data_IF_610543245527
#
_entry.id   IF_610543245527
#
_cell.length_a   1.000
_cell.length_b   1.000
_cell.length_c   1.000
_cell.angle_alpha   90.00
_cell.angle_beta   90.00
_cell.angle_gamma   90.00
#
_symmetry.space_group_name_H-M   'P 1'
#
loop_
_entity.id
_entity.type
_entity.pdbx_description
1 polymer ?
#
# COMPACT_ATOMS: atom_id res chain seq x y z
N UNK A 1 20.76 25.37 -22.18
CA UNK A 1 20.25 23.98 -20.71
C UNK A 1 20.54 25.11 -19.88
N UNK A 2 19.37 25.33 -18.95
CA UNK A 2 19.54 25.82 -17.49
C UNK A 2 19.76 25.40 -16.50
N UNK A 3 21.08 25.23 -16.14
CA UNK A 3 21.21 24.06 -14.65
C UNK A 3 21.08 25.29 -14.08
N UNK A 4 20.11 25.38 -12.74
CA UNK A 4 19.73 25.68 -12.02
C UNK A 4 20.18 25.25 -10.18
N UNK A 5 20.82 24.52 -10.09
CA UNK A 5 21.95 24.07 -8.97
C UNK A 5 22.27 24.98 -8.31
N UNK A 6 22.60 25.05 -6.68
CA UNK A 6 23.46 26.11 -6.16
C UNK A 6 24.67 26.08 -6.66
N UNK A 7 25.52 25.77 -7.19
CA UNK A 7 26.42 25.82 -7.93
C UNK A 7 26.64 26.70 -9.61
N UNK A 8 25.24 27.29 -9.88
CA UNK A 8 24.76 27.84 -11.12
C UNK A 8 25.95 29.17 -11.17
N UNK A 9 26.24 29.14 -12.10
CA UNK A 9 27.44 30.09 -12.05
C UNK A 9 27.04 31.05 -13.99
N UNK A 10 27.63 32.23 -14.12
CA UNK A 10 27.79 32.71 -15.19
C UNK A 10 28.67 32.71 -16.27
N UNK A 11 28.82 31.76 -17.15
CA UNK A 11 29.40 31.03 -18.19
C UNK A 11 30.85 31.91 -18.43
N UNK A 12 30.62 33.40 -18.31
CA UNK A 12 31.53 34.56 -18.58
C UNK A 12 32.60 34.89 -17.49
N UNK A 13 31.79 35.37 -16.43
CA UNK A 13 33.19 35.50 -15.28
C UNK A 13 33.30 34.22 -14.21
N UNK A 14 32.04 33.13 -14.49
CA UNK A 14 32.50 32.30 -13.47
C UNK A 14 31.67 32.38 -12.05
N UNK A 15 31.30 33.39 -12.08
CA UNK A 15 30.63 33.86 -10.59
C UNK A 15 29.21 33.27 -10.32
N UNK A 16 28.96 33.20 -9.28
CA UNK A 16 27.42 32.25 -8.97
C UNK A 16 26.43 33.41 -8.90
N UNK A 17 25.14 32.45 -9.45
CA UNK A 17 24.25 33.07 -9.42
C UNK A 17 23.39 33.12 -8.23
N UNK A 18 22.75 34.70 -7.33
CA UNK A 18 22.07 34.76 -6.65
C UNK A 18 23.24 35.70 -5.25
N UNK A 19 24.09 35.82 -5.68
CA UNK A 19 24.90 36.73 -4.65
C UNK A 19 25.09 37.87 -5.30
N UNK A 20 25.54 38.88 -4.44
CA UNK A 20 25.47 40.09 -4.83
C UNK A 20 25.36 41.13 -5.82
N UNK A 21 23.48 40.48 -6.26
CA UNK A 21 22.57 41.28 -7.01
C UNK A 21 23.00 40.45 -8.89
N UNK A 22 23.89 39.73 -8.58
CA UNK A 22 24.09 39.15 -9.82
C UNK A 22 23.06 37.60 -10.19
N UNK A 23 22.26 38.73 -10.77
CA UNK A 23 20.76 38.05 -11.52
C UNK A 23 21.00 37.46 -12.69
N UNK A 24 20.51 36.57 -13.14
CA UNK A 24 20.53 34.87 -14.54
C UNK A 24 19.70 35.67 -15.66
N UNK A 25 20.11 36.30 -16.62
CA UNK A 25 19.75 36.49 -17.97
C UNK A 25 19.48 35.69 -18.72
N UNK A 26 18.66 35.64 -19.69
CA UNK A 26 18.77 34.84 -20.84
C UNK A 26 18.33 35.49 -22.21
N UNK A 27 19.36 35.61 -23.46
CA UNK A 27 19.24 35.86 -24.27
C UNK A 27 18.27 35.08 -25.25
N UNK A 28 18.23 35.64 -26.73
CA UNK A 28 17.43 34.76 -27.31
C UNK A 28 18.04 33.47 -28.24
N UNK A 29 19.24 33.25 -28.26
CA UNK A 29 19.52 31.63 -28.36
C UNK A 29 19.23 31.05 -27.25
N UNK A 30 18.92 30.92 -25.77
CA UNK A 30 18.88 29.80 -24.56
C UNK A 30 19.62 30.24 -24.31
N UNK A 31 21.24 30.70 -23.96
CA UNK A 31 22.60 31.07 -22.96
C UNK A 31 21.73 32.28 -21.80
N UNK A 32 22.74 31.38 -20.33
CA UNK A 32 22.24 32.49 -19.91
C UNK A 32 23.65 32.73 -19.09
N UNK A 33 23.55 34.28 -18.76
CA UNK A 33 24.85 35.37 -18.24
C UNK A 33 23.91 35.93 -17.14
N UNK A 34 24.93 37.11 -16.60
CA UNK A 34 24.70 37.74 -15.47
C UNK A 34 25.08 38.83 -16.23
N UNK A 35 23.91 40.29 -15.71
CA UNK A 35 23.21 41.76 -16.55
C UNK A 35 24.48 41.80 -16.62
N UNK A 36 25.81 42.04 -15.88
CA UNK A 36 26.84 42.73 -15.68
C UNK A 36 27.63 42.58 -17.04
N UNK A 37 27.79 40.95 -17.17
CA UNK A 37 28.47 40.48 -18.78
C UNK A 37 27.85 40.27 -19.84
N UNK A 38 26.69 40.40 -19.73
CA UNK A 38 25.70 40.84 -21.00
C UNK A 38 26.13 42.19 -21.57
N UNK A 39 26.33 43.42 -19.97
CA UNK A 39 26.14 44.73 -20.42
C UNK A 39 27.24 45.50 -20.81
N UNK A 40 28.75 44.24 -21.00
CA UNK A 40 29.88 44.41 -21.16
C UNK A 40 30.32 43.94 -22.61
N UNK A 41 29.48 43.47 -23.12
CA UNK A 41 29.13 42.94 -24.65
C UNK A 41 29.30 43.81 -25.40
N UNK A 42 30.37 44.51 -26.10
CA UNK A 42 29.94 45.24 -27.01
C UNK A 42 29.75 45.16 -28.79
N UNK A 43 29.55 43.41 -28.61
CA UNK A 43 28.73 43.44 -29.99
C UNK A 43 27.68 42.09 -29.87
N UNK A 44 26.37 42.27 -30.12
CA UNK A 44 25.43 41.66 -29.03
C UNK A 44 25.36 40.63 -29.89
N UNK A 45 25.98 39.66 -29.86
CA UNK A 45 26.40 37.75 -29.92
C UNK A 45 27.07 37.07 -28.90
N UNK A 46 26.18 36.35 -28.67
CA UNK A 46 26.30 35.20 -27.35
C UNK A 46 27.51 34.69 -27.40
N UNK A 47 28.37 34.78 -25.91
CA UNK A 47 29.67 34.03 -26.18
C UNK A 47 30.14 33.03 -25.92
N UNK A 48 28.69 32.28 -26.13
CA UNK A 48 28.81 30.77 -26.70
C UNK A 48 28.98 30.28 -27.87
N UNK A 49 27.40 30.38 -28.06
CA UNK A 49 27.30 29.97 -29.69
C UNK A 49 27.62 30.75 -30.74
N UNK A 50 27.76 32.68 -30.37
CA UNK A 50 27.97 33.45 -31.15
C UNK A 50 26.71 34.26 -32.47
N UNK A 51 25.20 33.82 -31.91
CA UNK A 51 24.16 34.07 -32.44
C UNK A 51 23.58 35.07 -32.03
N UNK A 52 23.51 36.06 -33.09
CA UNK A 52 23.02 37.13 -32.74
C UNK A 52 22.13 36.94 -31.73
N UNK A 53 22.04 38.09 -31.02
CA UNK A 53 21.11 38.62 -29.67
C UNK A 53 20.52 40.19 -29.85
N UNK A 54 18.97 40.28 -29.52
CA UNK A 54 19.20 41.61 -28.94
C UNK A 54 18.97 42.19 -27.52
N UNK A 55 20.02 42.90 -27.32
CA UNK A 55 20.32 43.65 -25.57
C UNK A 55 18.79 44.04 -25.28
N UNK A 56 18.20 44.41 -25.88
CA UNK A 56 16.75 44.77 -25.37
C UNK A 56 15.44 44.00 -25.11
N UNK A 57 16.16 42.96 -25.70
CA UNK A 57 15.19 41.51 -25.92
C UNK A 57 15.93 40.63 -24.59
N UNK A 58 16.43 40.81 -23.79
CA UNK A 58 16.93 39.99 -22.50
C UNK A 58 16.24 40.08 -21.38
N UNK A 59 16.06 38.70 -20.97
CA UNK A 59 15.21 38.41 -19.93
C UNK A 59 15.39 38.04 -18.53
N UNK A 60 15.32 38.84 -17.43
CA UNK A 60 15.98 38.60 -16.45
C UNK A 60 14.92 37.49 -15.70
N UNK A 61 15.76 36.51 -15.31
CA UNK A 61 15.00 35.43 -14.74
C UNK A 61 14.91 35.27 -13.32
N UNK A 62 13.97 35.17 -12.58
CA UNK A 62 13.97 34.90 -11.07
C UNK A 62 13.91 33.63 -10.81
N UNK A 63 14.67 33.54 -9.92
CA UNK A 63 14.50 31.50 -9.76
C UNK A 63 14.29 31.93 -8.04
N UNK A 64 13.47 31.49 -7.63
CA UNK A 64 12.99 31.16 -6.27
C UNK A 64 13.74 30.01 -5.63
N UNK A 65 14.80 29.79 -5.53
CA UNK A 65 15.70 28.86 -4.76
C UNK A 65 15.02 28.32 -3.50
N UNK A 66 14.81 29.26 -2.60
CA UNK A 66 14.45 29.05 -1.23
C UNK A 66 12.79 28.42 -1.02
N UNK A 67 12.24 27.93 -2.41
CA UNK A 67 11.17 26.24 -1.98
C UNK A 67 11.81 25.61 -2.59
N UNK A 68 13.17 25.31 -2.62
CA UNK A 68 14.07 23.93 -2.80
C UNK A 68 14.61 23.70 -1.96
N UNK A 69 15.48 25.16 -1.38
CA UNK A 69 16.46 24.79 0.29
C UNK A 69 14.81 24.70 1.45
N UNK A 70 15.20 23.34 1.83
CA UNK A 70 14.51 23.25 3.49
C UNK A 70 14.49 24.95 4.06
N UNK A 71 14.00 25.52 4.20
CA UNK A 71 14.47 26.79 4.48
C UNK A 71 14.54 26.23 6.33
N UNK A 72 16.01 27.08 6.63
CA UNK A 72 16.63 26.67 7.82
C UNK A 72 15.75 27.11 8.80
N UNK A 73 14.53 26.52 9.43
CA UNK A 73 13.63 27.47 10.17
C UNK A 73 14.28 28.15 11.33
N UNK A 74 14.32 29.43 11.54
CA UNK A 74 15.24 30.47 12.28
C UNK A 74 15.50 30.31 13.86
N UNK A 75 14.90 29.34 14.31
CA UNK A 75 14.78 28.88 15.84
C UNK A 75 15.60 27.25 16.04
N UNK A 76 15.73 26.46 15.52
CA UNK A 76 15.95 25.37 15.25
C UNK A 76 17.48 25.09 16.41
N UNK A 77 17.05 25.04 17.88
CA UNK A 77 18.20 24.07 18.45
C UNK A 77 18.68 22.48 17.80
N UNK A 78 19.08 22.65 16.73
CA UNK A 78 19.26 21.48 16.01
C UNK A 78 21.19 21.46 16.07
N UNK A 79 21.64 20.37 17.04
CA UNK A 79 23.14 20.37 16.94
C UNK A 79 23.94 19.70 15.69
N UNK A 80 24.98 19.49 15.96
CA UNK A 80 25.51 18.64 14.54
C UNK A 80 25.19 17.41 14.51
N UNK A 81 25.41 16.71 15.65
CA UNK A 81 24.99 15.47 15.85
C UNK A 81 23.39 14.83 15.24
N UNK A 82 22.83 16.24 15.75
CA UNK A 82 21.41 15.72 14.93
C UNK A 82 20.95 15.54 13.54
N UNK A 83 22.20 16.34 12.63
CA UNK A 83 22.51 16.66 11.46
C UNK A 83 22.87 15.27 10.84
N UNK A 84 23.74 14.78 11.77
CA UNK A 84 24.63 13.13 11.36
C UNK A 84 23.60 11.70 11.74
N UNK A 85 22.53 12.21 12.86
CA UNK A 85 21.75 11.32 12.68
C UNK A 85 20.61 11.03 12.04
N UNK A 86 20.40 12.32 11.47
CA UNK A 86 19.20 12.47 10.21
C UNK A 86 19.49 12.22 9.10
N UNK A 87 21.13 11.90 8.64
CA UNK A 87 21.63 11.84 7.66
C UNK A 87 21.99 10.06 7.67
N UNK A 88 22.05 9.42 9.10
CA UNK A 88 22.07 8.07 9.21
C UNK A 88 20.94 7.36 9.05
N UNK A 89 19.67 7.85 9.35
CA UNK A 89 18.24 7.68 9.00
C UNK A 89 17.69 7.56 7.68
N UNK A 90 18.49 8.84 6.58
CA UNK A 90 17.79 8.72 5.64
C UNK A 90 18.39 7.93 4.49
N UNK A 91 19.89 7.88 4.67
CA UNK A 91 20.89 6.68 4.32
C UNK A 91 19.78 5.07 4.53
N UNK A 92 19.56 5.03 5.91
CA UNK A 92 18.85 3.73 5.98
C UNK A 92 17.70 3.46 5.48
N UNK A 93 17.19 4.32 5.35
CA UNK A 93 15.68 4.34 4.85
C UNK A 93 15.82 4.41 3.06
N UNK A 94 16.83 4.83 2.44
CA UNK A 94 17.22 4.40 0.96
C UNK A 94 17.56 3.42 0.75
N UNK A 95 18.32 2.68 1.74
CA UNK A 95 18.83 1.14 1.50
C UNK A 95 17.43 -0.03 1.26
N UNK A 96 16.62 0.52 2.62
CA UNK A 96 15.91 -0.32 2.54
C UNK A 96 15.08 -0.27 1.12
N UNK A 97 14.76 0.45 0.38
CA UNK A 97 14.35 0.74 -0.79
C UNK A 97 15.05 0.32 -2.02
N UNK A 98 16.37 0.55 -2.20
CA UNK A 98 17.01 -0.35 -3.22
C UNK A 98 17.51 -1.70 -2.99
N UNK A 99 17.87 -2.08 -1.82
CA UNK A 99 18.45 -3.70 -1.71
C UNK A 99 17.78 -4.04 -1.07
N UNK A 100 15.96 -3.88 -0.04
CA UNK A 100 15.73 -4.45 0.19
C UNK A 100 15.76 -4.83 1.82
N UNK A 101 15.28 -5.34 2.69
CA UNK A 101 15.43 -5.51 3.93
C UNK A 101 14.46 -6.69 5.15
N UNK A 102 14.82 -7.17 5.65
CA UNK A 102 14.47 -7.83 7.07
C UNK A 102 13.80 -6.94 7.51
N UNK A 103 12.11 -7.59 8.10
CA UNK A 103 11.69 -7.26 9.07
C UNK A 103 12.09 -6.46 10.33
N UNK A 104 13.08 -6.95 10.74
CA UNK A 104 13.72 -6.57 12.07
C UNK A 104 14.41 -5.37 11.85
N UNK A 105 15.18 -5.39 10.93
CA UNK A 105 15.69 -4.22 10.88
C UNK A 105 14.66 -3.17 10.26
N UNK A 106 13.60 -2.71 9.65
CA UNK A 106 12.70 -1.98 9.52
C UNK A 106 12.46 -1.56 10.65
N UNK A 107 11.55 -2.91 11.78
CA UNK A 107 11.52 -2.42 13.23
C UNK A 107 12.38 -1.44 13.92
N UNK A 108 13.48 -2.25 13.56
CA UNK A 108 14.40 -0.70 14.10
C UNK A 108 14.42 0.28 14.21
N UNK A 109 14.61 0.34 12.56
CA UNK A 109 15.09 1.81 12.14
C UNK A 109 13.58 2.68 12.14
N UNK A 110 12.30 2.10 12.24
CA UNK A 110 11.43 2.33 13.17
C UNK A 110 11.80 3.27 14.59
N UNK A 111 12.19 2.54 15.81
CA UNK A 111 12.23 2.52 16.87
C UNK A 111 13.44 3.94 17.48
N UNK A 112 14.38 3.54 16.26
CA UNK A 112 15.40 4.65 16.35
C UNK A 112 14.80 6.16 15.76
N UNK A 113 14.09 6.27 14.69
CA UNK A 113 13.70 7.20 13.99
C UNK A 113 12.62 8.02 14.72
N UNK A 114 11.96 7.23 15.51
CA UNK A 114 10.64 7.49 16.74
C UNK A 114 10.95 8.52 17.84
N UNK A 115 12.33 7.60 18.52
CA UNK A 115 13.28 8.07 19.37
C UNK A 115 13.94 9.68 18.98
N UNK A 116 14.33 9.74 17.85
CA UNK A 116 15.07 10.92 17.49
C UNK A 116 14.15 11.92 17.13
N UNK A 117 13.06 11.73 16.03
CA UNK A 117 12.14 12.47 15.54
C UNK A 117 11.05 13.18 16.99
N UNK A 118 10.75 12.83 18.10
CA UNK A 118 10.34 12.77 19.27
C UNK A 118 10.75 13.85 20.05
N UNK A 119 12.37 13.40 19.97
CA UNK A 119 13.10 14.82 20.73
C UNK A 119 13.07 15.91 19.93
N UNK A 120 12.90 16.33 18.71
CA UNK A 120 13.15 17.34 18.24
C UNK A 120 11.96 17.83 17.89
N UNK A 121 11.35 19.54 17.96
CA UNK A 121 10.56 20.34 17.61
C UNK A 121 9.83 19.71 15.99
N UNK A 122 8.19 19.84 16.22
CA UNK A 122 7.49 19.12 14.84
C UNK A 122 8.07 19.97 13.28
N UNK A 123 8.95 21.29 13.34
CA UNK A 123 9.14 21.47 12.38
C UNK A 123 10.31 21.67 11.79
N UNK A 124 10.89 20.90 12.27
CA UNK A 124 12.84 20.50 11.93
C UNK A 124 12.59 19.18 11.22
N UNK A 125 13.45 18.65 10.22
CA UNK A 125 13.68 17.43 9.19
C UNK A 125 12.20 17.10 8.49
N UNK A 126 11.69 17.73 8.05
CA UNK A 126 10.08 17.71 7.87
C UNK A 126 10.19 16.32 6.72
N UNK A 127 10.88 16.44 5.63
CA UNK A 127 11.37 15.57 4.54
C UNK A 127 11.50 13.72 5.57
N UNK A 128 12.40 13.89 6.35
CA UNK A 128 12.73 12.86 7.10
C UNK A 128 11.43 11.96 7.83
N UNK A 129 10.50 13.16 8.57
CA UNK A 129 9.54 13.12 8.66
C UNK A 129 8.57 12.43 8.42
N UNK A 130 8.06 13.02 6.90
CA UNK A 130 7.34 12.51 6.51
C UNK A 130 7.84 10.81 5.68
N UNK A 131 9.15 10.95 5.10
CA UNK A 131 9.49 9.12 5.16
C UNK A 131 9.35 8.28 6.40
N UNK A 132 9.55 8.42 7.34
CA UNK A 132 9.41 7.55 8.30
C UNK A 132 8.22 7.48 8.37
N UNK A 133 7.14 8.62 8.53
CA UNK A 133 5.31 8.48 8.53
C UNK A 133 5.44 7.35 7.22
N UNK A 134 5.74 7.28 6.24
CA UNK A 134 5.21 6.58 4.84
C UNK A 134 5.79 5.14 5.43
N UNK A 135 7.29 5.32 5.91
CA UNK A 135 7.55 3.61 6.32
C UNK A 135 7.10 2.66 7.67
N UNK A 136 6.27 4.03 8.62
CA UNK A 136 5.56 3.33 9.77
C UNK A 136 4.40 2.96 9.26
N UNK A 137 3.43 3.28 8.02
CA UNK A 137 2.34 3.04 7.81
C UNK A 137 2.29 1.95 6.94
N UNK A 138 3.07 1.86 6.03
CA UNK A 138 3.99 1.08 4.80
C UNK A 138 4.11 -0.63 6.09
N UNK A 139 4.61 -0.89 7.23
CA UNK A 139 4.86 -1.45 8.25
C UNK A 139 3.45 -1.80 8.62
N UNK A 140 2.68 -1.08 8.81
CA UNK A 140 1.51 -1.44 10.29
C UNK A 140 0.35 -2.15 8.63
N UNK A 141 0.21 -1.61 7.61
CA UNK A 141 -0.47 -2.29 6.28
C UNK A 141 0.16 -3.66 5.99
N UNK A 142 1.62 -3.83 5.97
CA UNK A 142 2.21 -5.30 5.98
C UNK A 142 2.14 -6.04 7.00
N UNK A 143 1.52 -5.76 8.47
CA UNK A 143 1.50 -6.39 9.23
C UNK A 143 -0.17 -6.74 9.36
N UNK A 144 -1.17 -5.67 9.06
CA UNK A 144 -2.30 -6.07 8.77
C UNK A 144 -2.79 -6.83 7.69
N UNK A 145 -1.87 -6.63 6.71
CA UNK A 145 -2.48 -7.90 5.54
C UNK A 145 -2.13 -9.50 5.88
N UNK A 146 -0.71 -9.91 6.50
CA UNK A 146 -0.60 -11.17 7.04
C UNK A 146 -1.37 -11.43 7.86
N UNK A 147 -1.64 -10.80 8.98
CA UNK A 147 -3.01 -11.03 9.97
C UNK A 147 -4.44 -11.62 9.09
N UNK A 148 -4.52 -10.95 8.15
CA UNK A 148 -6.07 -11.24 7.03
C UNK A 148 -5.64 -12.49 6.16
N UNK A 149 -4.52 -12.23 5.92
CA UNK A 149 -4.27 -13.70 5.47
C UNK A 149 -4.04 -14.81 6.09
N UNK A 150 -3.54 -14.99 6.98
CA UNK A 150 -4.00 -16.16 8.28
C UNK A 150 -5.54 -16.43 8.69
N UNK A 151 -6.56 -15.16 8.68
CA UNK A 151 -7.76 -14.93 8.33
C UNK A 151 -8.51 -15.84 7.55
N UNK A 152 -8.22 -15.53 6.72
CA UNK A 152 -8.63 -16.14 5.26
C UNK A 152 -8.43 -17.23 5.16
N UNK A 153 -7.37 -17.79 5.27
CA UNK A 153 -6.67 -19.62 5.33
C UNK A 153 -7.54 -19.99 6.71
N UNK A 154 -7.93 -19.74 7.79
CA UNK A 154 -8.50 -20.32 8.52
C UNK A 154 -9.95 -20.37 8.36
N UNK A 155 -10.59 -19.06 7.82
CA UNK A 155 -12.18 -19.40 7.83
C UNK A 155 -12.64 -20.61 6.22
N UNK A 156 -11.11 -20.13 5.42
CA UNK A 156 -11.45 -21.19 4.27
C UNK A 156 -11.72 -22.65 4.89
N UNK A 157 -10.50 -22.59 5.77
CA UNK A 157 -10.50 -24.82 6.27
C UNK A 157 -11.92 -25.07 7.03
N UNK A 158 -12.12 -23.94 7.76
CA UNK A 158 -13.19 -23.96 8.95
C UNK A 158 -14.84 -24.30 7.64
N UNK A 159 -14.91 -23.47 6.89
CA UNK A 159 -16.02 -23.22 5.63
C UNK A 159 -15.70 -25.09 5.02
N UNK A 160 -14.17 -25.42 4.68
CA UNK A 160 -14.43 -26.72 3.95
C UNK A 160 -14.55 -27.63 5.05
N UNK A 161 -14.33 -27.65 5.97
CA UNK A 161 -15.14 -28.88 6.99
C UNK A 161 -16.40 -28.93 7.66
N UNK A 162 -16.77 -27.47 7.67
CA UNK A 162 -18.63 -27.64 7.62
C UNK A 162 -19.12 -27.71 6.20
N UNK A 163 -18.74 -27.91 4.93
CA UNK A 163 -19.36 -28.03 3.84
C UNK A 163 -19.14 -29.94 3.88
N UNK A 164 -18.11 -30.56 4.25
CA UNK A 164 -17.83 -31.80 4.13
C UNK A 164 -19.13 -32.76 5.01
N UNK A 165 -19.02 -31.72 6.74
CA UNK A 165 -20.28 -31.64 7.86
C UNK A 165 -21.20 -31.99 7.05
N UNK A 166 -21.97 -31.16 6.53
CA UNK A 166 -23.46 -31.01 5.89
C UNK A 166 -23.36 -31.79 4.77
N UNK A 167 -22.25 -31.99 4.21
CA UNK A 167 -22.68 -33.49 3.18
C UNK A 167 -22.85 -34.91 3.87
N UNK A 168 -22.20 -34.91 5.02
CA UNK A 168 -22.42 -36.06 5.81
C UNK A 168 -23.91 -36.19 6.51
N UNK A 169 -24.46 -35.16 6.93
CA UNK A 169 -25.78 -35.10 7.37
C UNK A 169 -26.81 -34.98 6.73
N UNK A 170 -26.50 -34.61 5.01
CA UNK A 170 -27.15 -34.55 4.39
C UNK A 170 -27.80 -36.25 3.45
N UNK A 171 -26.76 -36.84 4.01
CA UNK A 171 -26.70 -38.13 3.50
C UNK A 171 -26.96 -39.11 4.26
N UNK A 172 -26.91 -38.85 5.88
CA UNK A 172 -27.51 -39.51 6.79
C UNK A 172 -28.80 -39.49 7.09
N UNK A 173 -29.41 -38.04 6.43
CA UNK A 173 -31.04 -37.57 6.51
C UNK A 173 -31.70 -38.29 5.66
N UNK A 174 -30.66 -38.33 4.56
CA UNK A 174 -31.49 -39.32 3.04
C UNK A 174 -31.40 -41.08 3.57
N UNK A 175 -30.57 -40.84 3.81
CA UNK A 175 -31.01 -42.64 4.80
C UNK A 175 -32.12 -42.62 5.45
N UNK A 176 -32.17 -41.92 6.70
CA UNK A 176 -33.42 -42.32 7.97
C UNK A 176 -34.58 -41.87 6.66
N UNK A 177 -34.33 -41.02 5.96
CA UNK A 177 -35.79 -40.88 5.64
C UNK A 177 -36.02 -42.21 4.86
N UNK A 178 -35.33 -42.51 4.13
CA UNK A 178 -35.90 -43.98 2.96
C UNK A 178 -35.69 -45.15 3.93
N UNK A 179 -35.42 -45.08 5.38
CA UNK A 179 -35.81 -46.80 6.01
C UNK A 179 -37.13 -46.01 7.00
N UNK A 180 -37.24 -44.78 7.13
CA UNK A 180 -38.85 -45.01 7.70
C UNK A 180 -40.01 -44.89 6.78
N UNK A 181 -39.69 -44.54 5.32
CA UNK A 181 -40.51 -44.94 4.26
C UNK A 181 -40.99 -46.43 3.82
N UNK A 182 -39.75 -47.07 4.05
CA UNK A 182 -39.73 -48.76 4.12
C UNK A 182 -40.55 -49.42 5.38
N UNK A 183 -39.91 -48.99 6.74
CA UNK A 183 -41.17 -49.17 7.93
C UNK A 183 -42.46 -49.18 7.56
N UNK A 184 -42.79 -47.69 6.72
CA UNK A 184 -44.51 -47.68 6.54
C UNK A 184 -44.90 -48.74 5.83
N UNK A 185 -44.32 -48.73 4.45
CA UNK A 185 -44.69 -50.26 4.09
C UNK A 185 -44.60 -51.10 4.06
N UNK A 186 -43.89 -51.15 5.25
CA UNK A 186 -43.90 -52.97 5.98
C UNK A 186 -45.11 -53.04 6.68
N UNK A 187 -45.27 -51.96 7.30
CA UNK A 187 -46.19 -51.85 8.44
C UNK A 187 -47.63 -51.64 7.28
N UNK A 188 -47.73 -51.25 6.54
CA UNK A 188 -49.22 -51.66 5.71
C UNK A 188 -49.65 -52.78 5.03
N UNK A 189 -48.20 -53.29 4.80
CA UNK A 189 -48.26 -54.55 4.27
C UNK A 189 -48.59 -55.69 4.99
N UNK A 190 -48.10 -55.44 6.53
CA UNK A 190 -48.49 -56.33 7.65
C UNK A 190 -50.39 -56.42 7.85
N UNK A 191 -50.23 -54.99 7.72
CA UNK A 191 -51.80 -54.56 8.49
C UNK A 191 -52.58 -55.04 7.49
N UNK A 192 -52.61 -55.04 6.25
CA UNK A 192 -53.37 -55.81 5.12
C UNK A 192 -53.36 -57.36 5.30
N UNK A 193 -52.15 -57.75 5.47
CA UNK A 193 -52.03 -59.72 5.80
C UNK A 193 -53.40 -59.61 6.80
N UNK A 194 -52.65 -58.67 7.96
CA UNK A 194 -53.76 -59.32 8.99
C UNK A 194 -55.31 -59.24 8.90
N UNK A 195 -56.13 -58.07 8.04
CA UNK A 195 -57.35 -57.75 7.41
C UNK A 195 -57.24 -59.19 6.40
N UNK A 196 -56.71 -59.79 5.68
CA UNK A 196 -57.12 -60.69 4.56
C UNK A 196 -56.72 -62.34 5.29
N UNK A 197 -56.12 -62.40 6.08
CA UNK A 197 -56.11 -63.25 7.29
C UNK A 197 -57.71 -63.45 8.13
N UNK A 198 -58.46 -62.29 8.76
CA UNK A 198 -59.33 -62.28 9.15
C UNK A 198 -59.98 -62.17 8.68
N UNK A 199 -60.53 -62.16 7.71
CA UNK A 199 -61.21 -62.56 6.79
C UNK A 199 -61.58 -64.09 6.35
N UNK A 200 -60.49 -64.66 6.09
CA UNK A 200 -60.30 -66.18 5.76
C UNK A 200 -60.50 -66.54 7.01
N UNK A 201 -60.25 -66.56 7.84
CA UNK A 201 -61.27 -66.93 9.52
C UNK A 201 -62.28 -67.08 9.57
N UNK A 202 -63.23 -65.96 9.56
CA UNK A 202 -64.19 -65.95 9.46
C UNK A 202 -65.18 -66.60 8.43
N UNK A 203 -64.54 -66.31 6.87
CA UNK A 203 -64.93 -67.47 6.19
C UNK A 203 -65.10 -68.53 6.28
N UNK A 204 -63.58 -69.45 7.06
CA UNK A 204 -64.01 -70.40 7.31
C UNK A 204 -65.03 -70.55 8.36
N UNK A 205 -64.74 -70.13 9.44
CA UNK A 205 -65.28 -70.23 10.60
C UNK A 205 -66.83 -70.32 10.61
N UNK A 206 -67.68 -69.23 9.82
CA UNK A 206 -69.05 -69.36 9.14
C UNK A 206 -69.13 -70.88 8.11
N UNK A 207 -68.45 -71.00 7.87
CA UNK A 207 -68.44 -72.58 7.13
C UNK A 207 -68.83 -73.52 7.44
N UNK A 208 -68.00 -73.43 8.92
CA UNK A 208 -67.71 -74.79 9.84
C UNK A 208 -68.84 -74.62 10.17
N UNK A 209 -69.60 -73.71 11.07
CA UNK A 209 -70.87 -73.58 11.78
C UNK A 209 -72.02 -73.99 10.76
N UNK A 210 -71.86 -73.67 9.54
CA UNK A 210 -72.73 -73.80 8.11
C UNK A 210 -73.01 -75.73 8.43
N UNK A 211 -72.02 -76.52 8.62
CA UNK A 211 -72.10 -77.70 8.13
C UNK A 211 -72.42 -78.29 9.65
N UNK A 212 -72.39 -77.78 10.78
CA UNK A 212 -72.76 -78.65 12.13
C UNK A 212 -74.23 -78.42 12.27
N UNK A 213 -75.00 -77.12 11.89
CA UNK A 213 -76.41 -77.37 11.54
C UNK A 213 -77.01 -78.11 10.71
#
# INVERSE_FOLDING_TARGET
MLVAGPNSACDVCLEAFGCDGKAPCSISCGHVFCVDCLSRVTRPSCPLCRDYFDSRATIKLHLDLDAVRSSPAPNSNVTLSDEEDARRLREEIDNITTTGCTESQVRRLLADGKTFLHRLPKGTFKDLRTQYKMLSHLCDIKTSLRAQKTIIEQTKNESEALQKEKEALEKEKEALKAEVEMRKKDQQNSLKVEEELREHCQRAHEAYTSMIK
#
